data_IF_074746411189
#
_entry.id   IF_074746411189
#
_cell.length_a   1.000
_cell.length_b   1.000
_cell.length_c   1.000
_cell.angle_alpha   90.00
_cell.angle_beta   90.00
_cell.angle_gamma   90.00
#
_symmetry.space_group_name_H-M   'P 1'
#
loop_
_entity.id
_entity.type
_entity.pdbx_description
1 polymer ?
#
# COMPACT_ATOMS: atom_id res chain seq x y z
N UNK A 1 -28.53 -33.62 24.61
CA UNK A 1 -29.97 -32.63 23.82
C UNK A 1 -30.17 -33.47 22.88
N UNK A 2 -31.30 -34.34 22.31
CA UNK A 2 -31.66 -35.09 21.37
C UNK A 2 -31.66 -34.53 19.98
N UNK A 3 -30.36 -34.80 19.33
CA UNK A 3 -30.42 -34.38 17.60
C UNK A 3 -31.72 -33.94 16.84
N UNK A 4 -32.06 -33.15 16.69
CA UNK A 4 -33.01 -32.90 15.91
C UNK A 4 -32.40 -33.67 13.84
N UNK A 5 -33.28 -34.65 13.97
CA UNK A 5 -32.84 -35.72 12.62
C UNK A 5 -33.59 -35.25 11.23
N UNK A 6 -34.43 -34.11 11.34
CA UNK A 6 -34.50 -33.31 10.60
C UNK A 6 -33.33 -32.04 10.11
N UNK A 7 -32.65 -31.95 10.75
CA UNK A 7 -31.75 -30.84 10.87
C UNK A 7 -30.66 -31.13 9.88
N UNK A 8 -30.36 -29.84 8.55
CA UNK A 8 -29.86 -30.42 7.21
C UNK A 8 -28.23 -30.44 8.15
N UNK A 9 -27.66 -31.92 7.84
CA UNK A 9 -25.51 -32.42 7.96
C UNK A 9 -25.65 -30.60 8.11
N UNK A 10 -25.54 -29.54 6.80
CA UNK A 10 -25.22 -28.23 6.42
C UNK A 10 -24.77 -26.93 7.48
N UNK A 11 -25.89 -27.58 8.64
CA UNK A 11 -26.41 -26.40 9.57
C UNK A 11 -25.72 -27.27 10.79
N UNK A 12 -24.92 -28.28 11.22
CA UNK A 12 -24.56 -28.82 12.28
C UNK A 12 -23.43 -28.10 12.30
N UNK A 13 -23.00 -27.92 13.77
CA UNK A 13 -22.36 -27.05 14.06
C UNK A 13 -20.86 -28.20 14.69
N UNK A 14 -19.71 -27.82 14.27
CA UNK A 14 -19.11 -29.16 14.90
C UNK A 14 -17.75 -28.39 15.99
N UNK A 15 -17.80 -27.36 16.20
CA UNK A 15 -17.00 -26.61 16.86
C UNK A 15 -17.39 -26.35 18.49
N UNK A 16 -16.44 -26.70 19.37
CA UNK A 16 -16.65 -26.62 20.93
C UNK A 16 -16.76 -25.45 21.03
N UNK A 17 -17.75 -24.81 22.02
CA UNK A 17 -17.60 -23.12 22.18
C UNK A 17 -16.50 -22.50 23.17
N UNK A 18 -15.69 -23.08 23.46
CA UNK A 18 -14.28 -22.90 23.96
C UNK A 18 -13.29 -22.67 22.13
N UNK A 19 -13.14 -23.41 21.68
CA UNK A 19 -12.65 -23.39 20.06
C UNK A 19 -12.81 -21.91 19.06
N UNK A 20 -14.40 -22.03 19.34
CA UNK A 20 -14.77 -20.57 18.56
C UNK A 20 -14.27 -19.04 19.54
N UNK A 21 -13.95 -19.32 20.79
CA UNK A 21 -13.78 -17.89 21.42
C UNK A 21 -12.56 -17.70 20.90
N UNK A 22 -11.40 -19.33 20.70
CA UNK A 22 -10.40 -18.89 20.44
C UNK A 22 -10.08 -18.32 18.92
N UNK A 23 -10.78 -18.88 18.19
CA UNK A 23 -11.14 -18.21 16.56
C UNK A 23 -11.57 -16.56 17.00
N UNK A 24 -12.90 -16.09 17.72
CA UNK A 24 -12.89 -15.00 17.89
C UNK A 24 -11.88 -13.82 17.97
N UNK A 25 -10.94 -14.48 19.11
CA UNK A 25 -9.60 -13.57 19.38
C UNK A 25 -8.90 -13.66 18.52
N UNK A 26 -8.46 -14.51 17.70
CA UNK A 26 -6.82 -14.73 17.17
C UNK A 26 -7.52 -13.93 15.35
N UNK A 27 -9.00 -14.01 14.97
CA UNK A 27 -9.50 -13.42 14.00
C UNK A 27 -9.66 -11.99 14.67
N UNK A 28 -9.42 -11.45 15.81
CA UNK A 28 -10.07 -10.29 15.56
C UNK A 28 -10.76 -9.26 15.59
N UNK A 29 -12.29 -10.63 15.50
CA UNK A 29 -13.36 -10.11 15.29
C UNK A 29 -14.30 -9.17 16.24
N UNK A 30 -13.78 -8.44 17.38
CA UNK A 30 -14.01 -6.96 17.48
C UNK A 30 -13.48 -5.63 16.79
N UNK A 31 -12.67 -5.83 15.84
CA UNK A 31 -12.33 -5.22 15.24
C UNK A 31 -13.44 -4.35 14.22
N UNK A 32 -14.41 -5.61 13.94
CA UNK A 32 -15.70 -4.91 12.72
C UNK A 32 -16.54 -4.23 13.98
N UNK A 33 -16.87 -3.96 15.21
CA UNK A 33 -17.42 -3.52 15.83
C UNK A 33 -16.88 -1.61 16.22
N UNK A 34 -15.43 -1.54 16.11
CA UNK A 34 -14.49 -0.12 15.31
C UNK A 34 -14.87 0.43 14.48
N UNK A 35 -15.32 1.57 14.56
CA UNK A 35 -15.41 2.87 13.84
C UNK A 35 -14.95 3.85 14.44
N UNK A 36 -14.25 4.42 14.14
CA UNK A 36 -12.88 5.83 14.09
C UNK A 36 -12.93 6.62 12.74
N UNK A 37 -13.42 7.83 13.15
CA UNK A 37 -13.27 8.78 11.80
C UNK A 37 -11.28 8.81 11.95
N UNK A 38 -11.10 8.27 10.84
CA UNK A 38 -9.56 8.81 10.02
C UNK A 38 -9.72 9.93 8.93
N UNK A 39 -8.31 10.32 9.07
CA UNK A 39 -8.32 11.77 8.34
C UNK A 39 -7.84 11.61 7.57
N UNK A 40 -7.83 12.25 6.05
CA UNK A 40 -7.55 11.61 5.15
C UNK A 40 -6.14 11.77 4.83
N UNK A 41 -4.88 11.46 3.56
CA UNK A 41 -3.81 11.50 3.50
C UNK A 41 -3.55 13.29 3.10
N UNK A 42 -4.22 13.90 2.71
CA UNK A 42 -3.27 15.67 2.64
C UNK A 42 -3.56 15.96 4.17
N UNK A 43 -4.11 15.57 5.17
CA UNK A 43 -4.47 16.01 6.27
C UNK A 43 -3.44 16.28 7.10
N UNK A 44 -3.39 14.31 7.50
CA UNK A 44 -2.06 13.88 8.56
C UNK A 44 -0.49 14.56 7.34
N UNK A 45 -0.54 14.78 5.95
CA UNK A 45 0.21 15.32 5.18
C UNK A 45 0.42 16.91 5.73
N UNK A 46 -0.52 17.23 5.86
CA UNK A 46 -0.14 18.90 6.37
C UNK A 46 0.32 19.11 7.99
N UNK A 47 -0.01 18.26 8.82
CA UNK A 47 0.03 18.16 10.01
C UNK A 47 2.08 18.45 10.01
N UNK A 48 2.55 17.31 9.27
CA UNK A 48 3.75 17.16 9.49
C UNK A 48 4.23 18.19 8.51
N UNK A 49 4.05 19.32 7.40
CA UNK A 49 4.31 20.31 7.25
C UNK A 49 4.50 21.53 8.00
N UNK A 50 3.30 22.06 8.62
CA UNK A 50 3.39 22.51 9.96
C UNK A 50 4.52 22.25 11.12
N UNK A 51 4.61 20.51 11.61
CA UNK A 51 5.89 20.42 12.45
C UNK A 51 6.94 20.26 12.00
N UNK A 52 7.46 20.23 11.24
CA UNK A 52 8.70 20.38 10.58
C UNK A 52 8.79 21.35 9.36
N UNK A 53 8.50 22.65 8.60
CA UNK A 53 8.35 22.45 7.29
C UNK A 53 9.80 22.02 6.61
N UNK A 54 10.62 22.48 7.67
CA UNK A 54 12.75 22.73 7.10
C UNK A 54 12.90 20.81 6.81
N UNK A 55 12.16 19.91 7.04
CA UNK A 55 12.44 18.62 7.09
C UNK A 55 12.75 18.44 5.87
N UNK A 56 13.50 17.30 4.94
CA UNK A 56 13.54 16.66 4.11
C UNK A 56 12.80 15.56 3.62
N UNK A 57 11.76 15.89 3.27
CA UNK A 57 10.61 15.02 2.55
C UNK A 57 10.01 13.97 1.99
N UNK A 58 11.45 13.98 0.54
CA UNK A 58 11.71 13.50 -0.47
C UNK A 58 13.14 13.48 -1.13
N UNK A 59 13.70 12.64 -1.21
CA UNK A 59 15.36 12.87 -1.95
C UNK A 59 15.56 11.70 -2.93
N UNK A 60 15.78 12.17 -4.33
CA UNK A 60 15.98 11.28 -5.44
C UNK A 60 17.53 11.88 -6.25
N UNK A 61 19.04 10.58 -6.27
CA UNK A 61 19.95 11.05 -6.98
C UNK A 61 20.36 12.53 -6.60
N UNK A 62 20.38 12.78 -5.40
CA UNK A 62 21.20 13.78 -4.80
C UNK A 62 20.19 14.87 -4.78
N UNK A 63 18.95 15.38 -5.28
CA UNK A 63 18.49 16.17 -5.48
C UNK A 63 17.28 16.04 -3.90
N UNK A 64 16.67 16.97 -3.01
CA UNK A 64 15.78 16.29 -2.20
C UNK A 64 15.02 18.11 -1.95
N UNK A 65 13.76 17.63 -1.60
CA UNK A 65 12.54 18.37 -1.54
C UNK A 65 12.05 18.49 0.08
N UNK A 66 12.21 19.39 0.64
CA UNK A 66 11.50 19.90 1.57
C UNK A 66 10.05 19.55 2.10
N UNK A 67 9.39 19.06 3.13
CA UNK A 67 7.86 19.13 3.34
C UNK A 67 7.19 20.56 2.96
N UNK A 68 7.98 21.35 3.12
CA UNK A 68 7.30 22.67 2.24
C UNK A 68 7.37 22.87 0.93
N UNK A 69 8.27 22.19 0.78
CA UNK A 69 8.66 22.25 -0.90
C UNK A 69 7.47 21.73 -1.76
N UNK A 70 7.70 19.99 -0.94
CA UNK A 70 6.34 19.37 -1.41
C UNK A 70 5.13 19.71 -1.76
N UNK A 71 4.83 20.76 -0.46
CA UNK A 71 3.68 21.00 -0.19
C UNK A 71 3.02 21.86 -1.25
N UNK A 72 3.83 22.71 -1.38
CA UNK A 72 3.92 24.09 -2.29
C UNK A 72 3.49 23.61 -3.81
N UNK A 73 4.72 22.51 -4.34
CA UNK A 73 4.56 21.80 -5.67
C UNK A 73 3.50 21.07 -5.74
N UNK A 74 2.68 20.50 -4.93
CA UNK A 74 1.55 19.96 -5.12
C UNK A 74 0.70 20.68 -4.66
N UNK A 75 0.62 21.95 -4.36
CA UNK A 75 -0.53 23.04 -4.27
C UNK A 75 -0.87 23.52 -5.33
N UNK A 76 0.49 23.80 -6.25
CA UNK A 76 0.25 24.39 -7.39
C UNK A 76 -0.13 23.53 -8.79
N UNK A 77 0.17 22.03 -8.67
CA UNK A 77 -0.73 21.15 -9.65
C UNK A 77 -2.45 20.94 -9.46
N UNK A 78 -2.34 20.71 -8.29
CA UNK A 78 -4.11 20.74 -7.29
C UNK A 78 -4.22 21.54 -8.02
N UNK A 79 -4.22 23.10 -8.05
CA UNK A 79 -5.08 24.47 -8.59
C UNK A 79 -5.19 24.01 -10.07
N UNK A 80 -4.15 23.79 -10.79
CA UNK A 80 -3.63 23.70 -11.89
C UNK A 80 -5.07 22.13 -12.44
N UNK A 81 -4.79 21.13 -11.63
CA UNK A 81 -6.00 20.29 -11.99
C UNK A 81 -7.48 20.52 -11.45
N UNK A 82 -7.69 21.35 -10.58
CA UNK A 82 -9.11 21.72 -10.49
C UNK A 82 -9.64 22.69 -11.66
N UNK A 83 -8.69 23.76 -12.13
CA UNK A 83 -9.10 24.42 -13.68
C UNK A 83 -9.33 23.78 -14.49
N UNK A 84 -9.02 22.46 -14.77
CA UNK A 84 -9.54 21.55 -15.34
C UNK A 84 -10.90 20.66 -15.14
N UNK A 85 -11.21 21.24 -14.44
CA UNK A 85 -12.55 20.23 -13.94
C UNK A 85 -12.08 19.17 -12.79
N UNK A 86 -11.12 18.79 -12.21
CA UNK A 86 -10.41 17.72 -11.66
C UNK A 86 -11.05 18.14 -9.98
N UNK A 87 -11.76 16.77 -9.21
CA UNK A 87 -11.91 17.36 -8.47
C UNK A 87 -12.38 15.82 -6.88
N UNK A 88 -13.45 16.25 -6.59
CA UNK A 88 -14.07 14.55 -5.33
C UNK A 88 -14.97 13.52 -6.92
N UNK A 89 -14.51 12.26 -6.56
CA UNK A 89 -15.25 11.36 -7.91
C UNK A 89 -14.54 11.57 -9.09
N UNK A 90 -13.64 12.07 -9.48
CA UNK A 90 -13.14 12.52 -11.14
C UNK A 90 -11.64 11.52 -10.46
N UNK A 91 -11.10 11.11 -11.39
CA UNK A 91 -9.69 10.56 -11.98
C UNK A 91 -8.30 11.08 -12.49
N UNK A 92 -7.61 11.11 -11.82
CA UNK A 92 -6.33 11.59 -12.69
C UNK A 92 -5.54 10.28 -13.19
N UNK A 93 -5.07 10.37 -14.16
CA UNK A 93 -4.00 9.59 -14.66
C UNK A 93 -2.70 10.11 -14.76
N UNK A 94 -1.56 8.82 -13.73
CA UNK A 94 -0.09 9.51 -13.91
C UNK A 94 0.86 8.50 -14.33
N UNK A 95 1.50 8.60 -15.56
CA UNK A 95 2.43 8.02 -16.23
C UNK A 95 3.63 8.57 -15.81
N UNK A 96 4.64 7.66 -15.06
CA UNK A 96 5.53 7.97 -14.58
C UNK A 96 6.45 7.11 -14.52
N UNK A 97 7.72 6.88 -14.18
CA UNK A 97 8.57 6.36 -13.10
C UNK A 97 8.50 6.59 -11.93
N UNK A 98 9.63 6.45 -11.06
CA UNK A 98 9.79 6.50 -9.70
C UNK A 98 10.68 8.29 -10.09
N UNK A 99 10.22 9.02 -9.45
CA UNK A 99 10.88 10.34 -9.11
C UNK A 99 10.07 11.42 -8.29
N UNK A 100 10.80 12.36 -7.63
CA UNK A 100 10.09 13.36 -7.20
C UNK A 100 8.80 13.80 -7.56
N UNK A 101 9.41 14.00 -8.76
CA UNK A 101 7.81 14.73 -9.54
C UNK A 101 6.79 13.97 -9.74
N UNK A 102 7.16 12.62 -9.55
CA UNK A 102 5.51 11.66 -9.59
C UNK A 102 4.82 11.83 -7.80
N UNK A 103 5.82 11.86 -7.27
CA UNK A 103 4.94 11.92 -6.02
C UNK A 103 4.46 13.23 -5.51
N UNK A 104 5.19 14.96 -6.28
CA UNK A 104 4.73 15.73 -6.34
C UNK A 104 3.09 15.51 -7.36
N UNK A 105 3.25 14.84 -8.05
CA UNK A 105 1.64 14.26 -8.40
C UNK A 105 0.68 14.05 -8.14
N UNK A 106 1.34 12.55 -7.41
CA UNK A 106 0.20 11.93 -6.43
C UNK A 106 -0.39 13.04 -5.32
N UNK A 107 0.93 13.76 -4.58
CA UNK A 107 -0.42 14.94 -3.57
C UNK A 107 -1.00 16.06 -4.05
N UNK A 108 -0.71 16.37 -5.02
CA UNK A 108 -1.38 17.27 -5.73
C UNK A 108 -2.74 16.82 -6.53
N UNK A 109 -2.67 15.46 -7.08
CA UNK A 109 -4.65 15.08 -7.14
C UNK A 109 -5.22 14.97 -5.83
N UNK A 110 -3.89 13.99 -5.25
CA UNK A 110 -4.75 14.02 -3.91
C UNK A 110 -5.36 14.99 -2.90
N UNK A 111 -4.95 16.16 -3.09
CA UNK A 111 -5.43 17.54 -2.50
C UNK A 111 -6.44 18.36 -3.58
N UNK A 112 -6.94 17.78 -4.73
CA UNK A 112 -8.19 18.06 -5.56
C UNK A 112 -9.34 17.11 -4.71
N UNK A 113 -9.23 15.77 -3.97
CA UNK A 113 -9.97 14.71 -3.42
C UNK A 113 -10.77 14.01 -4.61
N UNK A 114 -9.45 14.48 -5.82
CA UNK A 114 -9.88 12.86 -7.22
C UNK A 114 -8.91 12.08 -6.89
N UNK A 115 -9.06 10.78 -7.43
CA UNK A 115 -7.98 9.66 -6.99
C UNK A 115 -7.00 9.81 -8.11
N UNK A 116 -6.32 8.97 -7.80
CA UNK A 116 -4.72 8.83 -9.07
C UNK A 116 -4.91 7.62 -9.33
N UNK A 117 -4.69 7.34 -10.55
CA UNK A 117 -4.75 6.37 -11.14
C UNK A 117 -3.18 5.70 -11.91
N UNK A 118 -2.13 5.00 -11.20
CA UNK A 118 -0.82 5.05 -11.43
C UNK A 118 -0.63 3.88 -12.76
N UNK A 119 0.19 4.55 -14.29
CA UNK A 119 0.22 3.48 -14.51
C UNK A 119 1.93 3.55 -14.97
N UNK A 120 2.18 2.29 -14.98
CA UNK A 120 3.89 1.77 -14.95
C UNK A 120 4.31 1.77 -16.45
N UNK A 121 5.50 3.27 -17.07
CA UNK A 121 5.71 3.18 -17.92
C UNK A 121 6.99 2.38 -18.63
N UNK A 122 6.59 0.95 -17.91
CA UNK A 122 7.81 -0.30 -18.87
C UNK A 122 6.04 -0.79 -19.81
N UNK A 123 4.51 -0.74 -19.15
CA UNK A 123 3.91 -1.54 -19.91
C UNK A 123 3.71 -1.45 -21.08
N UNK A 124 3.16 -1.84 -22.19
CA UNK A 124 2.73 -2.14 -23.80
C UNK A 124 2.09 -1.02 -23.55
N UNK A 125 1.94 -0.35 -25.10
CA UNK A 125 0.71 0.82 -24.80
C UNK A 125 -0.58 0.13 -25.17
N UNK A 126 -0.82 -1.05 -25.36
CA UNK A 126 -2.06 -1.80 -25.69
C UNK A 126 -2.84 -2.09 -24.09
N UNK A 127 -1.52 -1.89 -22.55
CA UNK A 127 -2.21 -1.96 -21.75
C UNK A 127 -2.57 -0.35 -21.17
N UNK A 128 -1.75 0.40 -21.61
CA UNK A 128 -1.79 1.87 -20.97
C UNK A 128 -3.19 2.31 -21.42
N UNK A 129 -3.48 2.35 -23.00
CA UNK A 129 -5.08 2.27 -23.32
C UNK A 129 -5.81 1.78 -22.92
N UNK A 130 -5.83 0.32 -22.93
CA UNK A 130 -6.71 -0.16 -21.81
C UNK A 130 -7.37 0.82 -20.61
N UNK A 131 -6.04 1.02 -19.84
CA UNK A 131 -6.28 1.32 -17.95
C UNK A 131 -7.08 2.78 -18.47
N UNK A 132 -6.50 3.88 -19.48
CA UNK A 132 -6.87 4.95 -19.86
C UNK A 132 -8.31 4.84 -19.94
N UNK A 133 -8.58 4.18 -21.23
CA UNK A 133 -10.35 3.87 -21.63
C UNK A 133 -11.29 3.48 -20.12
N UNK A 134 -10.68 2.71 -19.39
CA UNK A 134 -11.45 1.79 -18.64
C UNK A 134 -11.32 2.34 -17.21
N UNK A 135 -10.47 3.25 -16.54
CA UNK A 135 -10.27 4.32 -15.67
C UNK A 135 -11.33 5.60 -15.66
N UNK A 136 -11.18 6.03 -17.39
CA UNK A 136 -12.01 7.79 -17.78
C UNK A 136 -11.23 8.55 -16.87
N UNK A 137 -10.03 9.03 -16.60
CA UNK A 137 -9.80 10.08 -15.95
C UNK A 137 -9.55 11.27 -17.19
N UNK A 138 -10.07 12.48 -16.01
CA UNK A 138 -10.45 13.92 -17.07
C UNK A 138 -9.32 14.55 -17.63
N UNK A 139 -8.13 13.79 -16.91
CA UNK A 139 -6.53 14.54 -17.36
C UNK A 139 -5.35 13.60 -17.12
N UNK A 140 -4.17 13.63 -17.68
CA UNK A 140 -3.02 12.45 -17.90
C UNK A 140 -1.99 13.59 -17.00
N UNK A 141 -1.58 13.33 -16.11
CA UNK A 141 -0.25 14.36 -16.03
C UNK A 141 0.97 13.42 -15.98
N UNK A 142 2.26 13.86 -16.65
CA UNK A 142 3.58 12.82 -17.19
C UNK A 142 4.59 13.54 -17.15
N UNK A 143 5.73 13.42 -17.40
CA UNK A 143 6.99 13.97 -17.94
C UNK A 143 7.10 14.52 -19.81
N UNK A 144 7.88 15.19 -20.04
CA UNK A 144 7.48 15.51 -21.27
C UNK A 144 8.29 14.74 -22.32
N UNK A 145 8.85 13.29 -21.47
CA UNK A 145 9.67 11.98 -22.40
C UNK A 145 8.51 11.16 -22.42
N UNK A 146 7.36 10.97 -21.66
CA UNK A 146 6.42 9.99 -21.60
C UNK A 146 5.39 10.43 -22.45
N UNK A 147 5.38 11.94 -22.47
CA UNK A 147 4.39 12.35 -23.77
C UNK A 147 3.55 12.07 -24.92
N UNK A 148 4.85 11.60 -25.14
CA UNK A 148 4.47 10.75 -26.59
C UNK A 148 4.05 9.71 -26.52
N UNK A 149 3.42 8.69 -25.95
CA UNK A 149 3.02 7.40 -25.41
C UNK A 149 1.19 7.97 -25.55
N UNK A 150 1.05 9.20 -25.36
CA UNK A 150 -0.37 9.21 -24.59
C UNK A 150 -0.85 10.13 -25.71
N UNK A 151 -0.07 10.06 -27.12
CA UNK A 151 -0.96 10.53 -28.44
C UNK A 151 -1.72 9.76 -29.01
N UNK A 152 -2.62 10.36 -29.44
CA UNK A 152 -4.22 10.15 -29.50
C UNK A 152 -4.99 9.53 -28.66
N UNK A 153 -4.96 9.68 -27.33
CA UNK A 153 -5.47 9.57 -26.44
C UNK A 153 -6.90 10.21 -26.22
N UNK A 154 -6.56 11.39 -26.40
CA UNK A 154 -7.78 12.65 -26.75
C UNK A 154 -7.78 13.37 -25.46
N UNK A 155 -7.26 13.01 -24.10
CA UNK A 155 -6.79 13.49 -23.20
C UNK A 155 -6.55 14.74 -23.27
N UNK A 156 -6.80 15.50 -22.16
CA UNK A 156 -5.75 16.82 -21.27
C UNK A 156 -4.43 16.37 -21.09
N UNK A 157 -3.02 16.22 -21.92
CA UNK A 157 -1.74 16.22 -21.25
C UNK A 157 -1.01 17.25 -20.32
N UNK A 158 -0.89 16.98 -19.52
CA UNK A 158 -0.16 18.02 -18.32
C UNK A 158 1.60 17.36 -18.26
N UNK A 159 2.30 18.18 -18.87
CA UNK A 159 3.61 17.96 -18.04
C UNK A 159 3.82 19.04 -16.79
N UNK A 160 4.43 18.03 -15.54
CA UNK A 160 4.55 18.28 -14.41
C UNK A 160 5.50 19.54 -14.18
N UNK A 161 6.62 19.72 -15.49
CA UNK A 161 7.72 20.49 -15.17
C UNK A 161 7.40 21.60 -15.74
N UNK A 162 6.15 22.23 -16.72
CA UNK A 162 5.14 23.52 -16.89
C UNK A 162 4.75 23.92 -15.48
N UNK A 163 4.50 23.18 -14.59
CA UNK A 163 3.79 23.62 -13.08
C UNK A 163 5.02 24.35 -12.30
N UNK A 164 6.16 23.71 -12.26
CA UNK A 164 7.45 24.01 -11.68
C UNK A 164 7.76 25.52 -12.36
N UNK A 165 7.65 25.42 -13.59
CA UNK A 165 8.17 26.68 -14.66
C UNK A 165 7.70 27.51 -14.65
N UNK A 166 6.37 27.87 -14.29
CA UNK A 166 5.36 28.96 -14.50
C UNK A 166 5.66 29.86 -13.76
N UNK A 167 5.41 31.52 -14.42
CA UNK A 167 5.77 32.32 -13.54
C UNK A 167 4.26 32.57 -12.28
N UNK A 168 4.58 32.28 -11.30
CA UNK A 168 3.34 32.71 -10.20
C UNK A 168 3.94 33.00 -8.80
N UNK A 169 3.59 33.20 -8.12
CA UNK A 169 4.51 33.61 -6.81
C UNK A 169 4.18 32.21 -6.10
N UNK A 170 5.35 31.71 -4.98
CA UNK A 170 5.12 30.83 -4.35
C UNK A 170 4.14 30.06 -3.86
N UNK A 171 3.18 31.36 -3.30
CA UNK A 171 1.58 31.35 -3.10
C UNK A 171 0.95 31.62 -4.76
N UNK A 172 0.38 30.31 -4.79
CA UNK A 172 -0.87 30.51 -5.43
C UNK A 172 -1.79 31.59 -4.73
N UNK A 173 -2.29 32.50 -4.80
CA UNK A 173 -3.89 33.29 -4.19
C UNK A 173 -4.88 32.65 -4.68
N UNK A 174 -4.87 31.21 -4.47
CA UNK A 174 -5.70 30.43 -5.23
C UNK A 174 -6.85 30.08 -3.81
N UNK A 175 -8.34 29.99 -4.32
CA UNK A 175 -9.28 29.51 -2.82
C UNK A 175 -8.31 28.61 -2.52
N UNK A 176 -8.58 28.51 -1.03
CA UNK A 176 -7.76 27.93 -0.20
C UNK A 176 -8.57 25.91 -0.48
N UNK A 177 -7.13 25.22 -0.60
CA UNK A 177 -7.87 23.92 -0.99
C UNK A 177 -8.64 22.93 0.26
N UNK A 178 -9.67 23.12 0.03
CA UNK A 178 -10.51 21.62 1.19
C UNK A 178 -10.59 20.62 1.49
N UNK A 179 -9.87 20.20 2.42
CA UNK A 179 -9.38 18.94 2.82
C UNK A 179 -10.58 17.99 2.29
N UNK A 180 -9.84 16.95 1.45
CA UNK A 180 -10.83 15.99 1.05
C UNK A 180 -11.15 15.30 1.97
N UNK A 181 -12.86 14.23 2.18
CA UNK A 181 -13.01 13.61 3.27
C UNK A 181 -12.43 12.28 2.88
N UNK A 182 -11.71 11.56 4.23
CA UNK A 182 -11.29 10.51 4.58
C UNK A 182 -12.41 8.95 3.70
N UNK A 183 -13.43 9.31 3.01
CA UNK A 183 -13.94 8.71 2.66
C UNK A 183 -14.25 8.33 1.01
N UNK A 184 -13.61 9.77 0.65
CA UNK A 184 -13.17 9.80 -0.91
C UNK A 184 -12.01 8.83 -1.32
N UNK A 185 -11.95 8.65 -2.55
CA UNK A 185 -11.08 7.53 -3.52
C UNK A 185 -9.57 8.40 -3.45
N UNK A 186 -8.57 7.89 -2.99
CA UNK A 186 -7.22 8.01 -2.80
C UNK A 186 -6.64 7.63 -4.15
N UNK A 187 -6.98 6.36 -4.52
CA UNK A 187 -6.49 5.80 -5.86
C UNK A 187 -7.54 4.75 -6.22
N UNK A 188 -6.72 4.89 -7.95
CA UNK A 188 -7.68 3.01 -8.34
C UNK A 188 -6.33 1.96 -8.55
N UNK A 189 -5.46 1.56 -8.43
CA UNK A 189 -4.73 0.32 -8.61
C UNK A 189 -5.28 -0.43 -9.42
N UNK A 190 -4.64 -0.98 -10.73
CA UNK A 190 -5.00 -1.97 -11.49
C UNK A 190 -4.19 -2.97 -11.07
N UNK A 191 -4.91 -4.20 -10.91
CA UNK A 191 -4.64 -5.79 -10.76
C UNK A 191 -4.68 -6.21 -12.18
N UNK A 192 -3.84 -7.35 -12.43
CA UNK A 192 -4.39 -8.72 -13.10
C UNK A 192 -5.52 -9.58 -12.69
N UNK A 193 -6.57 -9.51 -13.19
CA UNK A 193 -7.33 -10.16 -13.18
C UNK A 193 -7.15 -11.50 -12.96
N UNK A 194 -7.77 -12.59 -13.00
CA UNK A 194 -7.86 -14.05 -13.06
C UNK A 194 -8.66 -14.40 -14.18
N UNK A 195 -9.38 -13.57 -14.85
CA UNK A 195 -10.36 -13.13 -16.62
C UNK A 195 -9.20 -12.76 -17.39
N UNK A 196 -7.67 -12.69 -17.06
CA UNK A 196 -7.26 -12.05 -17.71
C UNK A 196 -7.23 -10.07 -17.90
N UNK A 197 -8.62 -10.02 -18.09
CA UNK A 197 -8.48 -8.39 -18.06
C UNK A 197 -8.24 -8.10 -16.81
N UNK A 198 -7.39 -7.16 -16.54
CA UNK A 198 -7.01 -6.07 -15.33
C UNK A 198 -8.35 -4.99 -15.09
N UNK A 199 -8.79 -4.87 -14.14
CA UNK A 199 -9.44 -4.45 -12.84
C UNK A 199 -8.78 -3.61 -12.42
N UNK A 200 -9.55 -2.33 -11.90
CA UNK A 200 -8.96 -0.79 -11.31
C UNK A 200 -10.03 -1.47 -9.64
N UNK A 201 -9.21 -1.28 -8.41
CA UNK A 201 -9.40 -1.47 -7.18
C UNK A 201 -9.40 -0.03 -6.67
N UNK A 202 -10.42 0.23 -6.05
CA UNK A 202 -10.50 1.54 -5.75
C UNK A 202 -10.76 1.73 -3.86
N UNK A 203 -9.84 2.39 -3.61
CA UNK A 203 -8.99 2.39 -2.37
C UNK A 203 -9.60 3.78 -1.99
N UNK A 204 -10.15 4.10 -0.88
CA UNK A 204 -9.96 5.65 -0.09
C UNK A 204 -9.32 5.98 0.80
N UNK A 205 -9.21 7.19 1.48
CA UNK A 205 -8.04 7.47 2.06
C UNK A 205 -8.08 6.91 3.25
N UNK A 206 -9.12 6.63 3.71
CA UNK A 206 -9.04 6.18 5.40
C UNK A 206 -8.59 4.80 5.67
N UNK A 207 -8.19 4.14 4.54
CA UNK A 207 -8.25 2.50 4.64
C UNK A 207 -6.51 2.99 4.81
N UNK A 208 -5.83 4.25 4.30
CA UNK A 208 -4.73 4.55 4.09
C UNK A 208 -3.75 4.84 5.37
N UNK A 209 -4.60 5.81 5.76
CA UNK A 209 -4.65 6.38 7.26
C UNK A 209 -4.38 4.97 7.89
N UNK A 210 -5.83 4.31 8.25
CA UNK A 210 -5.77 3.47 9.34
C UNK A 210 -4.56 2.29 8.97
N UNK A 211 -4.19 1.96 8.33
CA UNK A 211 -3.55 0.80 7.68
C UNK A 211 -2.12 1.48 8.33
N UNK A 212 -1.62 2.60 8.04
CA UNK A 212 -0.74 3.48 8.91
C UNK A 212 -0.46 3.32 10.37
N UNK A 213 -1.85 3.71 10.76
CA UNK A 213 -2.24 4.08 12.30
C UNK A 213 -1.86 2.58 12.98
N UNK A 214 -2.54 1.49 12.38
CA UNK A 214 -2.32 -0.01 13.02
C UNK A 214 -1.26 -0.39 12.98
N UNK A 215 -0.42 -0.06 11.87
CA UNK A 215 1.15 -0.85 12.23
C UNK A 215 2.33 0.08 13.19
N UNK A 216 1.77 1.42 13.54
CA UNK A 216 2.68 2.54 14.22
C UNK A 216 3.02 2.26 15.24
N UNK A 217 2.05 1.34 16.33
CA UNK A 217 2.38 0.67 17.62
C UNK A 217 3.01 -0.32 17.64
N UNK A 218 3.44 -0.92 16.44
CA UNK A 218 3.97 -2.06 16.20
C UNK A 218 5.55 -1.95 15.35
N UNK A 219 5.19 -0.73 14.69
CA UNK A 219 6.71 -0.49 13.85
C UNK A 219 7.31 0.60 14.31
N UNK A 220 6.91 1.54 15.39
CA UNK A 220 7.84 2.73 16.40
C UNK A 220 7.92 4.09 15.28
N UNK A 221 6.92 4.09 14.27
CA UNK A 221 7.54 4.99 13.19
C UNK A 221 7.63 6.37 13.59
N UNK A 222 8.68 6.99 13.55
CA UNK A 222 9.57 8.33 14.03
C UNK A 222 10.53 9.18 13.09
N UNK A 223 9.80 10.32 13.22
CA UNK A 223 9.92 11.18 12.47
C UNK A 223 11.39 11.43 11.98
N UNK A 224 12.35 11.37 10.77
CA UNK A 224 13.81 11.05 10.43
C UNK A 224 14.16 10.38 10.01
N UNK A 225 13.40 8.88 10.04
CA UNK A 225 13.35 8.06 9.56
C UNK A 225 13.74 7.74 8.24
N UNK A 226 14.40 7.25 7.61
CA UNK A 226 14.87 7.14 5.96
C UNK A 226 14.34 5.71 5.79
N UNK A 227 13.11 5.58 4.70
CA UNK A 227 12.61 5.00 3.79
C UNK A 227 13.22 4.63 2.22
N UNK A 228 13.47 3.14 1.70
CA UNK A 228 13.06 3.11 0.31
C UNK A 228 11.92 3.23 -0.40
N UNK A 229 11.82 4.06 -1.01
CA UNK A 229 11.07 3.76 -2.56
C UNK A 229 10.97 2.96 -3.34
N UNK A 230 11.60 1.72 -3.42
CA UNK A 230 11.74 0.07 -4.94
C UNK A 230 10.82 0.04 -5.58
N UNK A 231 9.47 -0.11 -5.20
CA UNK A 231 8.65 -0.39 -5.84
C UNK A 231 7.62 0.39 -6.59
N UNK A 232 7.45 -0.28 -7.98
CA UNK A 232 6.54 0.44 -9.23
C UNK A 232 5.26 1.22 -8.65
N UNK A 233 5.05 1.82 -8.76
CA UNK A 233 3.74 3.15 -8.50
C UNK A 233 2.05 2.71 -8.99
N UNK A 234 2.75 1.76 -9.46
CA UNK A 234 0.98 1.12 -9.93
C UNK A 234 1.21 -0.37 -9.35
N UNK A 235 1.97 -0.76 -8.26
CA UNK A 235 1.70 -1.57 -7.12
C UNK A 235 1.69 -0.73 -6.09
N UNK A 236 0.94 -1.33 -5.01
CA UNK A 236 0.28 -0.87 -3.63
C UNK A 236 1.42 -0.86 -2.36
N UNK A 237 2.43 -1.65 -2.59
CA UNK A 237 3.38 -1.43 -2.03
C UNK A 237 4.41 0.25 -1.81
N UNK A 238 3.90 0.64 -2.95
CA UNK A 238 4.50 1.95 -3.26
C UNK A 238 3.77 3.09 -2.46
N UNK A 239 2.37 2.76 -1.87
CA UNK A 239 1.44 3.48 -1.06
C UNK A 239 1.87 3.52 0.42
N UNK A 240 2.40 2.32 0.58
CA UNK A 240 3.53 1.73 2.10
C UNK A 240 4.59 2.44 2.12
N UNK A 241 5.61 2.63 1.02
CA UNK A 241 6.36 3.19 1.14
C UNK A 241 6.18 4.75 1.07
N UNK A 242 5.32 5.69 0.74
CA UNK A 242 5.53 7.37 0.10
C UNK A 242 4.71 7.09 1.49
N UNK A 243 3.42 6.67 1.80
CA UNK A 243 2.79 7.30 3.17
C UNK A 243 3.62 6.90 4.11
N UNK A 244 3.77 5.67 4.37
CA UNK A 244 4.52 5.23 5.78
C UNK A 244 5.80 6.68 5.89
N UNK A 245 6.44 6.99 4.99
CA UNK A 245 7.66 7.51 5.02
C UNK A 245 6.96 9.15 5.84
N UNK A 246 5.89 9.54 4.65
CA UNK A 246 5.52 11.46 4.32
C UNK A 246 4.18 11.98 5.37
N UNK A 247 3.69 10.65 6.01
CA UNK A 247 2.66 10.94 7.07
C UNK A 247 3.39 10.66 8.63
N UNK A 248 4.51 10.53 8.85
CA UNK A 248 4.93 10.45 10.43
C UNK A 248 6.08 11.42 9.85
N UNK A 249 6.40 11.76 9.19
CA UNK A 249 7.70 13.44 9.13
C UNK A 249 9.17 12.40 8.93
N UNK A 250 8.79 11.26 8.24
CA UNK A 250 10.22 10.60 7.77
C UNK A 250 10.22 10.99 6.30
N UNK A 251 12.03 10.70 5.83
CA UNK A 251 12.17 10.85 5.04
C UNK A 251 12.14 9.81 3.76
N UNK A 252 11.44 9.93 2.76
CA UNK A 252 11.29 8.72 1.29
C UNK A 252 12.32 8.61 0.29
N UNK A 253 13.50 8.10 0.39
CA UNK A 253 14.15 8.07 -0.80
C UNK A 253 13.94 7.23 -2.19
N UNK A 254 13.80 8.21 -3.28
CA UNK A 254 13.19 7.27 -4.19
C UNK A 254 14.51 6.49 -4.72
N UNK A 255 14.21 5.12 -5.48
CA UNK A 255 15.20 4.55 -5.74
C UNK A 255 14.81 4.19 -7.23
N UNK A 256 15.71 4.51 -8.08
CA UNK A 256 16.46 4.15 -9.40
C UNK A 256 15.98 2.72 -9.76
N UNK A 257 14.86 2.51 -11.16
CA UNK A 257 14.90 1.02 -11.42
C UNK A 257 15.96 0.27 -11.74
N UNK A 258 17.10 1.02 -12.14
CA UNK A 258 18.74 0.29 -12.53
C UNK A 258 19.20 0.17 -11.31
N UNK A 259 19.12 0.60 -10.02
CA UNK A 259 19.68 0.68 -8.97
C UNK A 259 18.73 -0.55 -8.29
N UNK A 260 17.61 -0.68 -7.53
CA UNK A 260 16.88 -1.73 -7.38
C UNK A 260 16.85 -2.93 -7.97
N UNK A 261 16.93 -3.09 -9.10
CA UNK A 261 17.43 -4.42 -10.14
C UNK A 261 18.83 -5.11 -9.71
N UNK A 262 19.99 -4.36 -8.97
CA UNK A 262 21.33 -4.39 -8.68
C UNK A 262 21.43 -4.59 -7.32
N UNK A 263 21.79 -5.68 -6.70
CA UNK A 263 21.66 -5.76 -5.62
C UNK A 263 22.67 -5.39 -4.93
N UNK A 264 23.98 -5.43 -5.41
CA UNK A 264 25.19 -4.51 -4.94
C UNK A 264 25.27 -3.20 -5.15
N UNK A 265 24.24 -2.50 -5.93
CA UNK A 265 24.05 -0.94 -6.07
C UNK A 265 22.76 -0.32 -5.22
N UNK A 266 22.13 -1.30 -4.74
CA UNK A 266 20.48 -1.00 -3.74
C UNK A 266 21.74 -1.20 -2.46
N UNK A 267 22.20 -2.20 -2.16
CA UNK A 267 23.03 -2.13 -0.82
C UNK A 267 24.01 -0.78 -0.56
N UNK A 268 24.90 -0.33 -1.85
CA UNK A 268 25.42 0.82 -1.34
C UNK A 268 24.71 1.76 -1.07
N UNK A 269 23.32 1.71 -1.88
CA UNK A 269 22.31 3.12 -1.85
C UNK A 269 21.53 3.32 -0.12
N UNK A 270 21.36 2.10 0.36
CA UNK A 270 20.69 1.69 1.70
C UNK A 270 21.61 2.06 2.66
N UNK A 271 22.90 1.91 2.66
CA UNK A 271 23.89 2.33 3.88
C UNK A 271 24.33 4.07 3.47
N UNK A 272 24.74 4.93 1.74
CA UNK A 272 24.61 6.05 2.10
C UNK A 272 23.65 6.71 2.38
N UNK A 273 22.26 6.28 1.93
CA UNK A 273 21.39 7.03 2.36
C UNK A 273 20.72 6.73 3.34
N UNK A 274 21.68 6.26 4.82
CA UNK A 274 21.20 5.45 5.85
C UNK A 274 19.81 4.98 6.25
N UNK A 275 19.28 4.10 5.03
CA UNK A 275 17.64 3.70 5.13
C UNK A 275 17.40 2.74 6.44
N UNK A 276 16.23 3.25 7.34
CA UNK A 276 16.45 2.53 8.44
C UNK A 276 15.12 1.62 7.69
N UNK A 277 14.22 2.03 7.17
CA UNK A 277 13.12 1.27 6.89
C UNK A 277 12.65 0.83 5.63
N UNK A 278 12.77 -0.52 4.76
CA UNK A 278 13.27 -0.95 3.31
C UNK A 278 11.89 -2.45 3.45
N UNK A 279 11.29 -2.21 2.24
CA UNK A 279 9.81 -3.12 1.93
C UNK A 279 10.62 -3.84 0.88
N UNK A 280 10.19 -5.41 0.94
CA UNK A 280 11.15 -6.03 -0.80
C UNK A 280 9.97 -7.20 -0.59
N UNK A 281 9.86 -7.62 -2.03
CA UNK A 281 9.77 -9.15 -2.44
C UNK A 281 10.70 -10.42 -1.49
N UNK A 282 10.48 -11.49 -0.81
CA UNK A 282 11.22 -12.51 -0.34
C UNK A 282 12.46 -12.49 -1.01
N UNK A 283 12.11 -13.07 -2.28
CA UNK A 283 13.19 -12.96 -3.72
C UNK A 283 14.44 -11.67 -4.03
N UNK A 284 13.86 -10.70 -3.67
CA UNK A 284 14.63 -9.49 -3.93
C UNK A 284 15.39 -9.44 -2.59
N UNK A 285 14.72 -9.72 -1.68
CA UNK A 285 15.76 -9.48 -0.34
C UNK A 285 16.84 -10.97 -0.32
N UNK A 286 16.15 -11.98 -0.70
CA UNK A 286 17.55 -12.86 -0.50
C UNK A 286 18.82 -12.28 -1.50
N UNK A 287 18.48 -11.91 -2.69
CA UNK A 287 19.67 -11.54 -3.39
C UNK A 287 20.02 -10.51 -3.04
N UNK A 288 19.95 -9.45 -2.17
CA UNK A 288 20.53 -8.56 -1.44
C UNK A 288 21.05 -8.96 -0.21
N UNK A 289 20.62 -10.15 0.63
CA UNK A 289 21.29 -11.08 1.30
C UNK A 289 22.62 -11.37 0.80
N UNK A 290 22.66 -11.95 -0.50
CA UNK A 290 23.82 -12.49 -0.71
C UNK A 290 24.94 -11.40 -1.38
N UNK A 291 24.39 -10.26 -2.14
CA UNK A 291 24.76 -8.75 -2.24
C UNK A 291 26.07 -8.80 -0.58
N UNK A 292 25.18 -8.41 0.29
CA UNK A 292 25.93 -8.32 1.81
C UNK A 292 27.21 -9.16 2.11
N UNK A 293 26.53 -11.11 1.99
CA UNK A 293 27.62 -12.05 2.86
C UNK A 293 28.94 -11.47 2.06
N UNK A 294 29.93 -11.98 3.33
CA UNK A 294 31.44 -11.68 3.30
C UNK A 294 31.67 -10.31 3.18
N UNK A 295 30.74 -8.87 3.27
CA UNK A 295 31.40 -7.83 3.46
C UNK A 295 31.75 -6.85 4.99
N UNK A 296 32.88 -6.24 4.92
CA UNK A 296 33.32 -6.04 6.24
C UNK A 296 32.20 -5.82 7.18
N UNK A 297 32.43 -5.12 8.45
CA UNK A 297 31.77 -4.54 9.25
C UNK A 297 31.88 -3.37 9.19
N UNK A 298 32.28 -2.16 8.57
CA UNK A 298 32.19 -1.00 8.27
C UNK A 298 30.96 -0.59 7.01
N UNK A 299 30.49 -1.79 6.36
CA UNK A 299 29.83 -1.91 4.98
C UNK A 299 28.43 -2.58 5.89
N UNK A 300 27.86 -2.47 6.71
CA UNK A 300 26.72 -3.26 7.16
C UNK A 300 25.61 -2.19 7.26
N UNK A 301 24.43 -2.80 6.69
CA UNK A 301 23.08 -2.03 6.90
C UNK A 301 22.54 -1.64 7.54
N UNK A 302 22.19 -0.10 7.65
CA UNK A 302 21.65 0.56 8.79
C UNK A 302 20.12 0.72 8.87
N UNK A 303 19.44 -1.27 8.85
CA UNK A 303 18.69 -1.51 8.95
C UNK A 303 17.56 -1.56 9.87
N UNK A 304 16.65 -0.63 9.82
CA UNK A 304 16.01 -1.20 11.72
C UNK A 304 15.06 -2.33 11.75
N UNK A 305 14.45 -2.16 10.33
CA UNK A 305 12.86 -2.80 10.13
C UNK A 305 12.98 -3.09 8.39
N UNK A 306 12.32 -4.46 8.41
CA UNK A 306 12.28 -4.86 6.59
C UNK A 306 10.72 -5.38 6.91
N UNK A 307 10.28 -5.00 5.57
CA UNK A 307 8.95 -5.46 5.63
C UNK A 307 9.06 -6.96 4.10
N UNK A 308 8.75 -7.85 4.42
CA UNK A 308 8.65 -8.44 3.70
C UNK A 308 6.35 -8.86 2.88
N UNK A 309 6.37 -8.63 1.89
CA UNK A 309 5.37 -9.36 1.04
C UNK A 309 5.16 -9.57 -0.06
N UNK A 310 4.23 -9.70 -0.41
CA UNK A 310 3.75 -9.72 -2.24
C UNK A 310 4.35 -11.47 -2.87
N UNK A 311 4.92 -11.89 -1.82
CA UNK A 311 5.72 -13.80 -2.39
C UNK A 311 5.16 -14.09 -0.89
N UNK A 312 4.85 -15.86 -0.61
CA UNK A 312 5.93 -16.85 0.47
C UNK A 312 7.14 -16.83 0.85
N UNK A 313 6.92 -16.38 1.87
CA UNK A 313 8.63 -16.27 2.46
C UNK A 313 9.11 -17.58 3.30
N UNK A 314 10.29 -17.71 2.75
CA UNK A 314 10.80 -19.10 3.17
C UNK A 314 12.11 -18.65 4.82
N UNK A 315 10.99 -18.45 5.67
CA UNK A 315 12.22 -18.63 7.01
C UNK A 315 13.91 -19.17 7.46
N UNK A 316 13.74 -20.45 6.94
CA UNK A 316 14.62 -21.24 6.51
C UNK A 316 16.07 -20.29 5.86
N UNK A 317 16.17 -19.34 4.88
CA UNK A 317 16.88 -18.80 4.14
C UNK A 317 17.28 -17.42 4.68
N UNK A 318 16.96 -17.44 6.05
CA UNK A 318 16.96 -16.21 7.05
C UNK A 318 18.00 -16.81 8.32
N UNK A 319 18.37 -18.21 8.05
CA UNK A 319 19.13 -18.50 9.45
C UNK A 319 20.57 -17.88 9.94
N UNK A 320 21.17 -17.44 8.84
CA UNK A 320 22.60 -16.96 8.13
C UNK A 320 22.38 -15.30 9.45
N UNK A 321 21.36 -14.72 8.37
CA UNK A 321 20.96 -13.19 8.51
C UNK A 321 20.73 -13.25 10.13
N UNK A 322 19.94 -13.75 11.21
CA UNK A 322 19.64 -13.89 12.54
C UNK A 322 21.27 -14.18 13.17
N UNK A 323 22.05 -15.18 12.57
CA UNK A 323 23.57 -15.28 13.40
C UNK A 323 24.15 -13.76 13.49
N UNK A 324 24.46 -13.39 11.96
CA UNK A 324 25.22 -12.27 11.93
C UNK A 324 24.58 -10.85 12.19
N UNK A 325 23.42 -10.59 12.11
CA UNK A 325 22.37 -9.10 12.91
C UNK A 325 21.42 -9.46 14.21
N UNK A 326 21.97 -10.34 15.38
CA UNK A 326 20.92 -10.77 16.12
C UNK A 326 19.91 -9.61 16.81
N UNK A 327 20.07 -8.24 16.70
CA UNK A 327 19.75 -6.90 17.40
C UNK A 327 18.81 -6.40 16.25
N UNK A 328 19.06 -6.06 14.79
CA UNK A 328 18.73 -5.92 13.83
C UNK A 328 18.72 -5.97 12.62
N UNK A 329 18.33 -5.94 11.32
CA UNK A 329 16.63 -5.39 11.71
C UNK A 329 16.06 -6.04 12.10
N UNK A 330 14.61 -5.37 12.67
CA UNK A 330 13.32 -7.02 13.03
C UNK A 330 12.69 -6.92 11.30
N UNK A 331 12.45 -8.05 11.62
CA UNK A 331 12.11 -8.83 9.91
C UNK A 331 10.78 -8.97 9.95
N UNK A 332 9.80 -8.32 9.18
CA UNK A 332 7.92 -8.52 9.34
C UNK A 332 7.56 -9.07 8.09
N UNK A 333 6.90 -10.22 8.35
CA UNK A 333 6.27 -10.82 7.21
C UNK A 333 4.73 -10.60 7.31
N UNK A 334 4.38 -9.34 6.22
CA UNK A 334 2.88 -8.53 6.03
C UNK A 334 2.16 -9.74 4.56
N UNK A 335 1.09 -10.22 4.64
CA UNK A 335 -0.03 -10.78 4.02
C UNK A 335 -0.60 -9.51 3.68
N UNK A 336 -1.21 -9.23 2.13
CA UNK A 336 -2.12 -8.72 1.64
C UNK A 336 -2.59 -8.41 0.08
N UNK A 337 -4.08 -8.24 -0.08
CA UNK A 337 -3.88 -8.27 -1.19
C UNK A 337 -4.66 -6.58 -1.54
N UNK A 338 -4.82 -5.91 -3.05
CA UNK A 338 -5.01 -4.46 -3.22
C UNK A 338 -5.97 -4.51 -2.42
N UNK A 339 -6.98 -5.10 -2.59
CA UNK A 339 -8.66 -5.13 -1.94
C UNK A 339 -8.27 -4.84 -0.87
N UNK A 340 -7.43 -5.63 -0.06
CA UNK A 340 -7.16 -5.22 1.56
C UNK A 340 -6.42 -3.87 2.04
N UNK A 341 -6.34 -3.18 1.09
CA UNK A 341 -5.18 -1.76 1.44
C UNK A 341 -4.06 -2.54 1.57
N UNK A 342 -2.90 -2.56 0.65
CA UNK A 342 -1.29 -3.17 0.88
C UNK A 342 -1.32 -4.29 1.78
N UNK A 343 -1.28 -3.93 3.17
CA UNK A 343 -1.75 -5.28 3.97
C UNK A 343 -2.41 -5.64 5.29
N UNK A 344 -2.18 -6.76 5.28
CA UNK A 344 -3.60 -7.45 6.03
C UNK A 344 -3.26 -8.08 7.20
N UNK A 345 -2.11 -8.50 7.30
CA UNK A 345 -1.73 -9.27 8.94
C UNK A 345 -0.45 -8.76 9.03
N UNK A 346 0.22 -9.07 10.21
CA UNK A 346 1.33 -8.83 10.39
C UNK A 346 1.91 -9.90 11.57
N UNK A 347 3.49 -10.71 10.88
CA UNK A 347 3.99 -11.56 11.47
C UNK A 347 5.45 -10.92 11.89
N UNK A 348 5.88 -11.09 13.10
CA UNK A 348 7.34 -10.94 13.10
C UNK A 348 8.12 -12.64 12.79
N UNK A 349 9.15 -11.90 12.05
CA UNK A 349 9.89 -13.50 11.97
C UNK A 349 11.09 -13.37 12.95
N UNK A 350 11.31 -14.41 13.79
CA UNK A 350 11.96 -14.41 15.01
C UNK A 350 13.16 -16.13 14.75
N UNK A 351 13.97 -16.52 15.01
CA UNK A 351 14.93 -17.34 15.41
C UNK A 351 14.04 -18.86 15.31
N UNK A 352 12.79 -18.69 16.39
CA UNK A 352 11.76 -19.75 16.16
C UNK A 352 11.42 -20.32 14.90
N UNK A 353 11.07 -19.36 14.03
CA UNK A 353 10.58 -19.74 13.01
C UNK A 353 11.34 -20.18 11.88
N UNK A 354 12.45 -20.02 12.15
CA UNK A 354 13.86 -20.92 10.94
C UNK A 354 13.87 -22.13 10.19
N UNK A 355 13.10 -22.86 11.94
CA UNK A 355 13.18 -24.36 12.01
C UNK A 355 12.03 -24.49 11.18
N UNK A 356 10.93 -23.85 11.08
CA UNK A 356 9.66 -24.01 10.17
C UNK A 356 10.13 -24.90 8.82
N UNK A 357 8.71 -25.15 8.16
CA UNK A 357 8.66 -24.70 6.46
C UNK A 357 7.88 -24.10 5.86
N UNK A 358 7.25 -23.57 7.19
CA UNK A 358 5.74 -22.72 6.13
C UNK A 358 6.48 -21.24 6.76
N UNK A 359 5.39 -20.20 5.27
CA UNK A 359 5.60 -19.03 5.64
C UNK A 359 4.32 -18.34 6.69
N UNK A 360 4.06 -17.94 7.83
CA UNK A 360 3.63 -17.66 8.48
C UNK A 360 3.34 -16.38 8.29
N UNK A 361 2.22 -16.04 8.22
CA UNK A 361 1.24 -14.19 7.77
C UNK A 361 1.45 -14.06 8.66
N UNK A 362 0.83 -14.40 9.85
CA UNK A 362 0.92 -13.83 11.47
C UNK A 362 -0.87 -14.05 11.20
N UNK A 363 -1.29 -12.69 12.34
CA UNK A 363 -2.55 -12.02 13.03
C UNK A 363 -2.96 -11.34 12.07
N UNK A 364 -4.54 -11.32 12.16
CA UNK A 364 -5.10 -9.80 11.46
C UNK A 364 -4.19 -8.62 12.08
N UNK A 365 -4.29 -7.36 11.11
CA UNK A 365 -3.85 -6.23 11.52
C UNK A 365 -5.09 -5.77 12.67
N UNK A 366 -4.84 -4.34 13.55
CA UNK A 366 -5.89 -3.95 14.40
C UNK A 366 -7.05 -3.70 13.70
N UNK A 367 -7.08 -3.11 12.70
CA UNK A 367 -8.31 -2.50 12.28
C UNK A 367 -8.88 -3.83 11.28
N UNK A 368 -8.31 -4.88 10.96
CA UNK A 368 -9.15 -6.24 10.50
C UNK A 368 -9.30 -7.18 10.99
N UNK A 369 -10.13 -8.42 10.29
CA UNK A 369 -10.51 -9.60 10.94
C UNK A 369 -10.39 -10.36 10.04
N UNK A 370 -9.96 -11.67 10.26
CA UNK A 370 -9.51 -12.76 9.71
C UNK A 370 -10.81 -14.05 9.71
N UNK A 371 -11.13 -14.79 9.11
CA UNK A 371 -11.56 -15.70 8.97
C UNK A 371 -11.47 -16.96 8.22
N UNK A 372 -11.14 -18.21 8.93
CA UNK A 372 -10.55 -19.59 7.83
C UNK A 372 -11.72 -20.44 7.16
N UNK A 373 -12.80 -20.07 6.30
CA UNK A 373 -13.41 -20.82 6.03
C UNK A 373 -13.84 -22.21 5.49
N UNK A 374 -14.58 -23.23 5.43
CA UNK A 374 -14.99 -24.50 4.30
C UNK A 374 -16.28 -23.76 3.29
N UNK A 375 -16.35 -24.86 2.43
CA UNK A 375 -17.03 -24.28 1.09
C UNK A 375 -18.82 -24.00 1.39
N UNK A 376 -18.88 -24.23 2.86
CA UNK A 376 -20.50 -23.75 3.90
C UNK A 376 -20.57 -22.67 4.14
N UNK A 377 -19.06 -21.84 3.82
CA UNK A 377 -18.76 -20.36 5.21
C UNK A 377 -18.84 -21.18 6.15
N UNK A 378 -18.63 -21.89 7.03
CA UNK A 378 -18.59 -22.79 8.50
C UNK A 378 -16.80 -22.28 8.93
N UNK A 379 -16.58 -21.81 10.07
CA UNK A 379 -15.27 -21.64 10.39
C UNK A 379 -14.27 -23.19 10.14
N UNK A 380 -13.59 -23.46 10.03
CA UNK A 380 -12.42 -24.73 9.92
C UNK A 380 -11.68 -24.95 11.18
N UNK A 381 -11.38 -26.16 11.80
CA UNK A 381 -10.72 -26.36 12.90
C UNK A 381 -9.57 -26.10 12.98
N UNK A 382 -8.43 -25.76 13.91
CA UNK A 382 -7.40 -25.53 14.01
C UNK A 382 -6.80 -26.71 13.38
N UNK A 383 -5.36 -26.07 12.18
CA UNK A 383 -4.58 -27.42 11.40
C UNK A 383 -5.52 -27.85 10.12
N UNK A 384 -6.94 -27.33 10.20
CA UNK A 384 -7.62 -27.95 8.62
C UNK A 384 -7.35 -26.49 7.94
N UNK A 385 -7.27 -26.93 6.55
CA UNK A 385 -7.14 -25.72 5.22
C UNK A 385 -8.72 -25.52 5.07
N UNK A 386 -8.97 -24.46 4.80
CA UNK A 386 -9.97 -23.40 4.51
C UNK A 386 -9.67 -22.21 3.61
N UNK A 387 -10.10 -21.67 3.17
CA UNK A 387 -9.99 -20.32 2.38
C UNK A 387 -10.18 -18.94 3.52
N UNK A 388 -9.64 -18.34 3.40
CA UNK A 388 -9.18 -16.95 4.39
C UNK A 388 -10.04 -15.77 4.19
N UNK A 389 -10.95 -15.40 5.18
CA UNK A 389 -11.71 -14.36 4.27
C UNK A 389 -10.86 -13.09 5.10
N UNK A 390 -11.04 -11.84 4.91
CA UNK A 390 -10.61 -10.49 5.55
C UNK A 390 -11.94 -9.25 5.24
N UNK A 391 -12.06 -9.08 6.64
CA UNK A 391 -12.77 -7.92 6.88
C UNK A 391 -12.48 -6.84 7.73
N UNK A 392 -13.39 -5.99 7.39
CA UNK A 392 -13.42 -4.82 8.46
C UNK A 392 -12.77 -3.47 7.83
N UNK A 393 -12.01 -2.49 8.54
CA UNK A 393 -12.16 -1.22 8.18
C UNK A 393 -10.90 -0.87 6.84
N UNK A 394 -10.20 -2.15 7.02
CA UNK A 394 -9.18 -2.18 5.68
C UNK A 394 -9.30 -2.35 4.12
N UNK A 395 -10.73 -3.03 3.58
CA UNK A 395 -11.10 -3.25 2.84
C UNK A 395 -11.49 -2.10 1.86
N UNK A 396 -10.90 -2.08 0.20
CA UNK A 396 -11.49 -1.37 -0.58
C UNK A 396 -12.88 -1.15 -0.93
N UNK A 397 -13.13 -0.33 -1.52
CA UNK A 397 -14.64 -0.24 -2.50
C UNK A 397 -15.13 -1.26 -3.38
N UNK A 398 -13.99 -2.16 -3.89
CA UNK A 398 -14.00 -2.47 -4.78
C UNK A 398 -13.72 -2.32 -6.17
N UNK A 399 -13.59 -3.25 -6.93
CA UNK A 399 -13.53 -3.06 -8.68
C UNK A 399 -14.68 -2.26 -9.07
N UNK A 400 -13.54 -0.94 -9.43
CA UNK A 400 -14.56 0.04 -10.35
C UNK A 400 -15.35 -0.44 -11.49
N UNK A 401 -16.74 -0.25 -11.51
CA UNK A 401 -17.58 -0.54 -13.02
C UNK A 401 -17.45 -2.20 -12.76
N UNK A 402 -17.25 -2.96 -11.88
CA UNK A 402 -17.49 -4.37 -11.97
C UNK A 402 -18.38 -5.19 -11.02
N UNK A 403 -19.44 -4.64 -11.15
CA UNK A 403 -20.98 -5.20 -10.06
C UNK A 403 -20.84 -6.57 -9.95
N UNK A 404 -21.18 -7.27 -11.01
CA UNK A 404 -20.93 -8.97 -11.04
C UNK A 404 -19.39 -9.53 -10.77
N UNK A 405 -18.19 -8.99 -10.87
CA UNK A 405 -17.13 -9.18 -9.76
C UNK A 405 -17.18 -9.24 -8.39
N UNK A 406 -17.37 -7.76 -8.11
CA UNK A 406 -17.61 -7.64 -6.71
C UNK A 406 -18.70 -8.25 -6.19
N UNK A 407 -19.52 -8.72 -6.37
CA UNK A 407 -20.75 -9.43 -6.14
C UNK A 407 -20.37 -10.89 -5.63
N UNK A 408 -18.90 -11.67 -6.58
CA UNK A 408 -17.99 -12.70 -6.40
C UNK A 408 -16.87 -12.97 -5.08
N UNK A 409 -17.08 -11.53 -5.07
CA UNK A 409 -14.98 -11.53 -4.38
C UNK A 409 -15.40 -10.69 -3.51
N UNK A 410 -16.57 -9.27 -3.09
CA UNK A 410 -16.63 -9.01 -2.03
C UNK A 410 -18.31 -9.39 -1.44
N UNK A 411 -18.15 -9.97 -0.57
CA UNK A 411 -19.15 -10.55 0.10
C UNK A 411 -20.15 -10.48 1.23
N UNK A 412 -20.84 -10.38 1.40
CA UNK A 412 -21.87 -10.93 3.00
C UNK A 412 -21.18 -11.02 4.12
N UNK A 413 -20.36 -10.05 5.16
CA UNK A 413 -20.05 -11.13 6.17
C UNK A 413 -21.06 -11.73 7.05
N UNK A 414 -21.12 -13.18 7.52
CA UNK A 414 -22.08 -14.24 7.97
C UNK A 414 -21.76 -13.67 9.24
N UNK A 415 -20.70 -12.79 9.97
CA UNK A 415 -20.71 -12.50 11.60
C UNK A 415 -21.29 -11.19 12.16
N UNK A 416 -21.63 -10.70 11.05
CA UNK A 416 -22.30 -8.88 11.15
C UNK A 416 -21.81 -7.62 11.63
N UNK A 417 -21.64 -6.95 11.36
CA UNK A 417 -20.94 -5.25 11.55
C UNK A 417 -21.68 -4.34 10.88
N UNK A 418 -21.37 -3.18 11.05
CA UNK A 418 -22.03 -1.95 10.43
C UNK A 418 -20.45 -1.34 9.04
N UNK A 419 -19.44 -2.72 9.01
CA UNK A 419 -18.72 -2.24 7.93
C UNK A 419 -19.27 -3.27 6.82
N UNK A 420 -18.66 -2.47 5.49
CA UNK A 420 -19.64 -3.04 4.11
C UNK A 420 -18.35 -4.75 3.62
N UNK A 421 -19.03 -5.62 4.20
CA UNK A 421 -18.97 -7.23 3.51
C UNK A 421 -17.44 -7.37 3.68
N UNK A 422 -16.93 -8.93 3.58
CA UNK A 422 -16.15 -9.85 3.79
C UNK A 422 -15.71 -9.61 2.61
N UNK A 423 -14.13 -10.26 1.96
CA UNK A 423 -13.48 -10.35 1.11
C UNK A 423 -13.04 -11.85 1.07
N UNK A 424 -13.10 -12.71 0.10
CA UNK A 424 -12.51 -13.91 -0.67
C UNK A 424 -11.25 -13.65 -0.88
N UNK A 425 -10.08 -13.02 -0.69
CA UNK A 425 -8.71 -13.06 -1.29
C UNK A 425 -8.96 -13.98 -2.61
N UNK A 426 -9.33 -14.97 -2.68
CA UNK A 426 -8.80 -16.54 -3.46
C UNK A 426 -7.41 -16.80 -3.22
N UNK A 427 -7.50 -18.20 -3.37
CA UNK A 427 -6.38 -19.47 -3.14
C UNK A 427 -5.04 -18.66 -3.79
N UNK A 428 -3.70 -18.50 -2.77
CA UNK A 428 -2.83 -18.46 -3.48
C UNK A 428 -1.91 -19.27 -2.72
#
# INVERSE_FOLDING_TARGET
>A
MKADATRRLLSMDLGDDDERAEWEEWGNRAALERSAPSLSIPELFAEQVVRDPGAVAVSCGGRSVSYRGLDEASNRLAHLLISHGVGPGQRVALLFSRSVEAVVAIMGVLKTGAAYVPIDPSVPDVRLRFVLCDAGPVVVVTTAELADRLGGSGLVIIDIDDVSSGPGPAHIDGPQLSAPCGSDIAYVIYTSGTTGTPKGVAIPHRNVTRLLEAIDDDLELVPGQGWAQCHSLAFDFSVWEIFGALLHGGRLVVVSDSVVRTPDRLHALLIDERISVLSQTPSAFYALLAADAGRSQDARLGLDVVVFGGEALEPARLSDWFQDHPQSPRLINMYGITETTVHASFREITVADVVGTSSPIGVPLGHLAFSVLDEWLQPVSVDVVGELYVAGSGLGYGYVGRAPLNATRFVACPWGGPAPGCIAPGIW
#
